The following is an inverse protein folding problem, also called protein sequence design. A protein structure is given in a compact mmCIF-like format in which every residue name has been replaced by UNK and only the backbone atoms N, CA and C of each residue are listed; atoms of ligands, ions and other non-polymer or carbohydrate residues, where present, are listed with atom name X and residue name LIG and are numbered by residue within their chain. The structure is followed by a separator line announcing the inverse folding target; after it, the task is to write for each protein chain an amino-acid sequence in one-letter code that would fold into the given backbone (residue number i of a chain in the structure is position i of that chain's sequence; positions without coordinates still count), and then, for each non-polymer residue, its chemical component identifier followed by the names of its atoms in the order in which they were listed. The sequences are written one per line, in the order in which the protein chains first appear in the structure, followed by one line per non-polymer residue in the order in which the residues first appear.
data_IF_687116361835
#
_entry.id   IF_687116361835
#
_cell.length_a   1.000
_cell.length_b   1.000
_cell.length_c   1.000
_cell.angle_alpha   90.00
_cell.angle_beta   90.00
_cell.angle_gamma   90.00
#
_symmetry.space_group_name_H-M   'P 1'
#
loop_
_entity.id
_entity.type
_entity.pdbx_description
1 polymer ?
#
# COMPACT_ATOMS: atom_id res chain seq x y z
N UNK A 1 16.10 -25.45 21.06
CA UNK A 1 15.34 -23.88 22.14
C UNK A 1 14.59 -23.53 21.37
N UNK A 2 13.03 -23.80 21.56
CA UNK A 2 11.90 -23.03 21.38
C UNK A 2 12.10 -22.04 21.80
N UNK A 3 11.93 -20.57 20.59
CA UNK A 3 11.20 -19.17 20.59
C UNK A 3 10.29 -19.00 20.81
N UNK A 4 9.77 -18.70 21.82
CA UNK A 4 8.74 -18.15 22.41
C UNK A 4 8.13 -16.84 21.05
N UNK A 5 7.13 -16.92 20.56
CA UNK A 5 6.19 -15.59 19.56
C UNK A 5 4.96 -15.33 20.65
N UNK A 6 5.39 -13.91 20.97
CA UNK A 6 3.90 -13.40 21.48
C UNK A 6 2.67 -13.47 20.48
N UNK A 7 1.78 -13.54 21.41
CA UNK A 7 0.27 -13.17 20.51
C UNK A 7 0.44 -11.62 20.15
N UNK A 8 0.77 -11.74 18.77
CA UNK A 8 -0.11 -10.23 18.37
C UNK A 8 1.23 -10.69 16.79
N UNK A 9 0.58 -11.09 16.00
CA UNK A 9 1.35 -11.99 14.89
C UNK A 9 1.19 -10.70 13.85
N UNK A 10 1.84 -9.67 13.52
CA UNK A 10 2.37 -9.32 12.86
C UNK A 10 2.60 -10.62 11.82
N UNK A 11 2.41 -11.30 10.78
CA UNK A 11 3.22 -12.03 9.65
C UNK A 11 4.06 -10.88 9.19
N UNK A 12 5.33 -10.71 9.89
CA UNK A 12 6.42 -10.46 9.48
C UNK A 12 6.26 -10.75 7.86
N UNK A 13 6.47 -10.31 6.94
CA UNK A 13 6.92 -10.84 5.38
C UNK A 13 7.97 -11.50 5.28
N UNK A 14 9.02 -11.11 6.11
CA UNK A 14 10.15 -11.95 6.78
C UNK A 14 10.18 -12.96 7.19
N UNK A 15 9.36 -13.91 7.72
CA UNK A 15 9.24 -14.24 8.45
C UNK A 15 10.01 -16.04 8.05
N UNK A 16 9.95 -16.42 6.53
CA UNK A 16 10.37 -17.62 6.02
C UNK A 16 11.58 -17.48 4.99
N UNK A 17 12.64 -16.40 5.25
CA UNK A 17 13.42 -16.11 4.87
C UNK A 17 14.59 -17.50 4.45
N UNK A 18 14.23 -18.47 5.39
CA UNK A 18 15.22 -19.42 5.38
C UNK A 18 15.13 -20.56 3.67
N UNK A 19 14.04 -20.12 2.76
CA UNK A 19 14.25 -20.69 1.65
C UNK A 19 14.26 -19.92 0.36
N UNK A 20 15.45 -19.44 0.11
CA UNK A 20 15.78 -18.78 -1.00
C UNK A 20 16.65 -19.13 -1.81
N UNK A 21 16.97 -19.81 -2.65
CA UNK A 21 17.31 -20.96 -3.33
C UNK A 21 18.80 -20.22 -3.69
N UNK A 22 18.68 -18.62 -4.24
CA UNK A 22 19.57 -18.33 -4.90
C UNK A 22 20.61 -17.37 -4.23
N UNK A 23 21.71 -17.41 -4.33
CA UNK A 23 22.75 -16.22 -3.59
C UNK A 23 22.19 -15.02 -4.11
N UNK A 24 22.26 -13.85 -3.05
CA UNK A 24 22.17 -12.56 -3.30
C UNK A 24 23.53 -11.66 -2.53
N UNK A 25 23.85 -10.76 -3.16
CA UNK A 25 24.64 -10.33 -2.27
C UNK A 25 24.71 -8.45 -2.50
N UNK A 26 24.43 -8.08 -1.28
CA UNK A 26 24.90 -7.16 -1.64
C UNK A 26 25.80 -5.95 -1.61
N UNK A 27 25.95 -4.89 -2.92
CA UNK A 27 26.83 -3.93 -3.25
C UNK A 27 26.13 -2.78 -3.75
N UNK A 28 27.14 -2.31 -3.56
CA UNK A 28 26.86 -0.50 -4.31
C UNK A 28 27.27 0.13 -5.26
N UNK A 29 28.51 -0.73 -5.88
CA UNK A 29 28.97 -1.45 -6.96
C UNK A 29 28.44 -0.91 -8.51
N UNK A 30 27.03 -1.32 -8.77
CA UNK A 30 26.14 -0.81 -9.50
C UNK A 30 25.58 0.76 -10.16
N UNK A 31 25.80 0.88 -8.39
CA UNK A 31 25.38 2.53 -8.25
C UNK A 31 26.72 3.33 -8.87
N UNK A 32 27.89 2.81 -8.17
CA UNK A 32 29.14 3.75 -8.20
C UNK A 32 29.49 3.74 -9.67
N UNK A 33 29.56 2.54 -10.31
CA UNK A 33 30.09 2.61 -11.91
C UNK A 33 28.77 3.82 -12.25
N UNK A 34 27.25 3.42 -12.09
CA UNK A 34 26.27 4.69 -12.73
C UNK A 34 26.81 6.05 -12.56
N UNK A 35 27.65 6.25 -11.40
CA UNK A 35 28.44 7.83 -11.24
C UNK A 35 29.27 7.62 -12.40
N UNK A 36 30.10 6.91 -12.30
CA UNK A 36 30.95 7.12 -13.45
C UNK A 36 30.82 7.23 -14.92
N UNK A 37 29.94 6.27 -15.20
CA UNK A 37 29.41 6.26 -16.75
C UNK A 37 28.65 7.85 -17.27
N UNK A 38 27.00 7.96 -16.28
CA UNK A 38 26.57 8.31 -16.65
C UNK A 38 26.00 9.91 -16.16
N UNK A 39 27.26 10.30 -14.97
CA UNK A 39 27.21 11.79 -14.36
C UNK A 39 28.08 12.42 -14.66
N UNK A 40 29.67 11.13 -15.14
CA UNK A 40 30.71 12.19 -15.05
C UNK A 40 30.95 12.53 -16.46
N UNK A 41 30.49 13.42 -17.11
CA UNK A 41 30.39 14.02 -18.40
C UNK A 41 31.41 15.47 -18.18
N UNK A 42 32.06 15.59 -18.37
CA UNK A 42 33.55 16.61 -17.95
C UNK A 42 33.33 17.99 -18.35
N UNK A 43 31.99 18.11 -19.20
CA UNK A 43 32.21 19.50 -20.01
C UNK A 43 30.61 20.16 -19.19
N UNK A 44 29.93 18.99 -17.97
CA UNK A 44 29.11 20.07 -17.10
C UNK A 44 28.95 20.18 -15.71
N UNK A 45 27.73 21.11 -15.39
CA UNK A 45 28.04 21.29 -13.45
C UNK A 45 27.29 19.66 -12.86
N UNK A 46 27.10 18.66 -12.87
CA UNK A 46 26.84 17.45 -12.59
C UNK A 46 27.95 16.62 -12.72
N UNK A 47 28.70 16.43 -13.58
CA UNK A 47 30.17 15.84 -13.86
C UNK A 47 31.33 16.49 -12.82
N UNK A 48 31.08 17.74 -12.49
CA UNK A 48 32.19 18.03 -11.45
C UNK A 48 31.43 18.02 -9.63
N UNK A 49 30.55 17.58 -9.84
CA UNK A 49 29.57 17.18 -8.24
C UNK A 49 29.82 15.34 -8.06
N UNK A 50 29.90 14.62 -9.83
CA UNK A 50 30.06 13.96 -9.51
C UNK A 50 31.64 13.28 -9.21
N UNK A 51 32.33 13.73 -9.38
CA UNK A 51 33.75 13.55 -9.32
C UNK A 51 34.79 13.85 -7.59
N UNK A 52 33.64 14.91 -7.24
CA UNK A 52 33.64 14.81 -5.70
C UNK A 52 33.41 13.77 -5.04
N UNK A 53 32.22 13.51 -5.32
CA UNK A 53 31.87 11.85 -4.89
C UNK A 53 32.87 11.07 -4.83
N UNK A 54 33.03 10.66 -5.91
CA UNK A 54 33.73 9.67 -6.59
C UNK A 54 34.99 9.30 -6.08
N UNK A 55 35.27 10.82 -6.09
CA UNK A 55 37.23 10.62 -5.33
C UNK A 55 36.65 10.77 -3.41
N UNK A 56 35.90 10.60 -2.93
CA UNK A 56 35.39 10.27 -1.72
C UNK A 56 35.71 8.67 -1.69
N UNK A 57 34.35 8.12 -2.47
CA UNK A 57 34.33 6.89 -2.47
C UNK A 57 35.08 6.33 -3.25
N UNK A 58 36.17 6.70 -3.01
CA UNK A 58 38.06 6.10 -3.76
C UNK A 58 38.75 5.73 -2.51
N UNK A 59 38.62 6.77 -1.81
CA UNK A 59 38.99 6.44 -0.01
C UNK A 59 38.15 5.88 0.97
N UNK A 60 37.29 4.89 0.43
CA UNK A 60 36.69 4.21 1.43
C UNK A 60 36.17 2.97 0.61
N UNK A 61 37.33 2.35 -0.02
CA UNK A 61 37.68 0.61 -0.89
C UNK A 61 36.04 -0.15 -0.33
N UNK A 62 35.47 -0.05 0.72
CA UNK A 62 34.74 -0.84 1.81
C UNK A 62 33.32 -0.76 0.95
N UNK A 63 33.19 0.39 0.22
CA UNK A 63 31.98 0.53 -0.65
C UNK A 63 32.10 0.27 -1.36
N UNK A 64 33.36 -0.32 -2.09
CA UNK A 64 33.66 -0.58 -3.49
C UNK A 64 33.34 -2.29 -3.34
N UNK A 65 33.80 -2.58 -1.92
CA UNK A 65 33.74 -4.19 -2.52
C UNK A 65 32.52 -5.18 -3.03
N UNK A 66 32.84 -6.36 -3.23
CA UNK A 66 32.07 -7.05 -3.81
C UNK A 66 30.71 -7.68 -3.29
N UNK A 67 30.93 -7.32 -2.00
CA UNK A 67 29.62 -7.46 -0.97
C UNK A 67 30.17 -6.81 0.24
N UNK A 68 28.83 -5.79 0.27
CA UNK A 68 28.91 -4.83 1.90
C UNK A 68 27.79 -5.64 2.76
N UNK A 69 28.03 -5.01 4.05
CA UNK A 69 27.50 -5.51 4.75
C UNK A 69 26.50 -3.70 5.56
N UNK A 70 24.85 -4.16 6.46
CA UNK A 70 24.95 -2.56 6.81
C UNK A 70 25.26 -1.74 7.98
N UNK A 71 26.46 -2.66 8.33
CA UNK A 71 27.25 -1.64 9.14
C UNK A 71 28.33 -1.56 8.54
N UNK A 72 28.62 -1.96 6.86
CA UNK A 72 29.51 -0.92 6.76
C UNK A 72 28.44 0.80 6.08
N UNK A 73 27.45 0.21 5.39
CA UNK A 73 26.75 1.58 5.20
C UNK A 73 26.59 2.67 6.18
N UNK A 74 26.00 2.03 7.63
CA UNK A 74 25.71 2.80 8.75
C UNK A 74 27.53 3.86 8.53
N UNK A 75 28.19 3.19 9.24
CA UNK A 75 29.88 3.23 8.92
C UNK A 75 29.82 4.80 7.93
N UNK A 76 29.53 4.89 7.04
CA UNK A 76 29.65 5.58 5.98
C UNK A 76 28.44 6.54 5.44
N UNK A 77 27.38 6.32 6.19
CA UNK A 77 26.05 7.21 6.12
C UNK A 77 26.10 8.61 5.16
N UNK A 78 27.20 9.43 5.54
CA UNK A 78 27.32 10.78 5.30
C UNK A 78 27.45 10.44 3.39
N UNK A 79 28.33 9.74 2.70
CA UNK A 79 28.56 9.32 1.77
C UNK A 79 27.89 8.28 0.68
N UNK A 80 26.81 7.14 1.37
CA UNK A 80 25.35 6.78 0.87
C UNK A 80 24.50 7.64 0.81
N UNK A 81 24.40 8.82 1.66
CA UNK A 81 23.34 9.59 0.95
C UNK A 81 23.60 10.04 0.16
N UNK A 82 24.58 10.93 -0.24
CA UNK A 82 25.25 11.43 -1.55
C UNK A 82 25.18 10.78 -2.70
N UNK A 83 25.35 9.56 -2.51
CA UNK A 83 25.50 8.78 -3.91
C UNK A 83 24.05 8.26 -4.11
N UNK A 84 23.20 8.66 -3.03
CA UNK A 84 21.56 8.31 -3.38
C UNK A 84 21.25 9.82 -4.28
N UNK A 85 21.75 10.54 -4.26
CA UNK A 85 20.75 11.29 -4.98
C UNK A 85 20.28 11.29 -6.16
N UNK A 86 21.61 10.23 -7.02
CA UNK A 86 21.12 9.85 -8.27
C UNK A 86 19.52 8.81 -8.40
N UNK A 87 19.72 8.70 -7.43
CA UNK A 87 18.45 7.80 -7.37
C UNK A 87 17.04 8.13 -6.54
N UNK A 88 17.40 8.70 -5.59
CA UNK A 88 16.41 10.01 -5.21
C UNK A 88 16.50 11.75 -4.78
N UNK A 89 16.31 11.99 -5.53
CA UNK A 89 16.37 13.22 -5.72
C UNK A 89 15.56 14.20 -4.51
N UNK A 90 16.50 14.99 -3.18
CA UNK A 90 16.01 15.59 -2.24
C UNK A 90 14.86 16.31 -2.36
N UNK A 91 14.58 17.27 -3.34
CA UNK A 91 13.00 17.19 -3.37
C UNK A 91 12.04 16.30 -3.58
N UNK A 92 11.99 14.99 -3.44
CA UNK A 92 11.13 14.69 -3.36
C UNK A 92 10.88 13.47 -2.00
N UNK A 93 11.52 14.11 -0.91
CA UNK A 93 11.82 12.66 0.20
C UNK A 93 10.92 13.06 1.25
N UNK A 94 10.29 14.48 1.11
CA UNK A 94 8.92 14.24 1.93
C UNK A 94 7.83 14.01 1.88
N UNK A 95 7.38 13.80 0.11
CA UNK A 95 6.56 13.40 -0.27
C UNK A 95 6.73 11.72 -1.22
N UNK A 96 7.81 11.82 -1.86
CA UNK A 96 7.81 10.42 -2.33
C UNK A 96 7.49 8.93 -1.75
N UNK A 97 7.10 7.86 -1.60
CA UNK A 97 7.36 6.90 -0.73
C UNK A 97 8.10 5.92 -1.53
N UNK A 98 9.26 5.73 -0.96
CA UNK A 98 11.01 5.38 -2.13
C UNK A 98 11.59 4.58 -1.37
N UNK A 99 12.77 3.55 -1.63
CA UNK A 99 13.47 3.25 -1.05
C UNK A 99 14.27 1.89 -1.62
N UNK A 100 15.40 1.58 -0.82
CA UNK A 100 16.12 0.76 -1.67
C UNK A 100 16.88 -0.23 -0.46
N UNK A 101 16.83 -1.74 -1.51
CA UNK A 101 16.43 -2.21 -0.42
C UNK A 101 17.78 -3.27 -1.00
N UNK A 102 17.99 -4.54 0.31
CA UNK A 102 19.21 -5.63 -0.01
C UNK A 102 18.17 -6.31 -0.86
N UNK A 103 18.96 -7.15 -1.53
CA UNK A 103 18.62 -7.75 -2.98
C UNK A 103 17.72 -9.35 -2.36
N UNK A 104 16.79 -9.62 -2.92
CA UNK A 104 15.47 -9.86 -2.36
C UNK A 104 15.31 -10.50 -1.02
N UNK A 105 15.68 -9.24 -0.19
CA UNK A 105 15.16 -9.14 1.03
C UNK A 105 14.82 -7.84 1.39
N UNK A 106 13.36 -8.14 1.83
CA UNK A 106 12.58 -6.44 1.62
C UNK A 106 13.01 -5.58 3.32
N UNK A 107 14.61 -5.51 3.51
CA UNK A 107 15.28 -5.12 4.38
C UNK A 107 15.72 -3.70 3.72
N UNK A 108 15.49 -2.64 3.98
CA UNK A 108 15.89 -1.11 3.54
C UNK A 108 17.27 -1.05 3.70
N UNK A 109 18.51 -0.13 3.23
CA UNK A 109 19.45 0.55 3.98
C UNK A 109 19.62 1.68 3.85
N UNK A 110 18.30 2.21 2.80
CA UNK A 110 18.15 3.86 2.22
C UNK A 110 16.71 3.65 2.14
N UNK A 111 16.08 4.93 2.77
CA UNK A 111 14.63 5.09 3.02
C UNK A 111 14.22 6.62 2.04
N UNK A 112 13.22 7.42 1.61
CA UNK A 112 12.47 8.45 2.14
C UNK A 112 11.91 8.92 3.22
N UNK A 113 12.32 9.80 3.98
CA UNK A 113 11.34 9.77 4.93
C UNK A 113 9.71 9.59 4.97
N UNK A 114 9.09 9.83 3.81
CA UNK A 114 7.86 8.98 3.98
C UNK A 114 7.61 7.62 4.08
N UNK A 115 8.43 7.09 3.39
CA UNK A 115 9.07 5.70 3.56
C UNK A 115 8.87 4.77 4.31
N UNK A 116 10.05 5.90 5.30
CA UNK A 116 10.50 5.01 7.05
C UNK A 116 9.38 5.37 7.47
N UNK A 117 8.57 6.49 7.66
CA UNK A 117 7.56 6.81 8.82
C UNK A 117 6.67 5.59 8.42
N UNK A 118 6.04 5.35 7.82
CA UNK A 118 5.18 4.51 6.87
C UNK A 118 5.27 3.04 7.01
N UNK A 119 6.37 2.80 5.62
CA UNK A 119 6.32 1.21 5.38
C UNK A 119 7.28 0.52 5.91
N UNK A 120 8.51 1.31 6.77
CA UNK A 120 9.62 0.87 7.44
C UNK A 120 9.69 0.39 9.32
N UNK A 121 10.28 -0.67 9.50
CA UNK A 121 10.20 -0.91 10.57
C UNK A 121 11.33 0.01 11.15
N UNK A 122 11.72 -0.25 12.27
CA UNK A 122 12.80 0.12 13.26
C UNK A 122 13.70 -1.04 12.99
N UNK A 123 14.06 -1.85 12.47
CA UNK A 123 14.89 -2.88 11.48
C UNK A 123 15.25 -2.49 10.36
N UNK A 124 14.81 -1.79 9.56
CA UNK A 124 14.14 -1.84 8.14
C UNK A 124 13.49 -2.57 7.67
N UNK A 125 13.07 -3.30 8.23
CA UNK A 125 11.83 -4.65 7.27
C UNK A 125 10.94 -3.72 6.89
N UNK A 126 10.47 -3.69 5.74
CA UNK A 126 9.03 -3.69 5.29
C UNK A 126 7.65 -3.74 6.19
N UNK A 127 7.08 -3.02 6.49
CA UNK A 127 6.15 -2.85 7.52
C UNK A 127 4.46 -3.31 6.22
N UNK A 128 3.41 -3.83 7.04
CA UNK A 128 2.15 -3.95 6.02
C UNK A 128 1.82 -5.34 6.42
N UNK A 129 0.54 -5.34 6.32
CA UNK A 129 0.15 -6.34 6.30
C UNK A 129 -0.07 -7.04 4.16
N UNK A 130 0.02 -7.62 3.77
CA UNK A 130 0.12 -8.52 2.23
C UNK A 130 -1.22 -9.76 2.43
N UNK A 131 -2.25 -8.95 1.31
CA UNK A 131 -3.08 -9.66 1.64
C UNK A 131 -2.94 -11.41 0.43
N UNK A 132 -1.87 -12.22 0.85
CA UNK A 132 -1.34 -13.02 0.17
C UNK A 132 -0.91 -14.19 1.27
N UNK A 133 -0.93 -15.41 0.49
CA UNK A 133 -0.15 -16.53 1.42
C UNK A 133 1.25 -16.52 1.59
N UNK A 134 1.98 -16.42 2.46
CA UNK A 134 3.26 -16.58 2.59
C UNK A 134 4.14 -17.55 1.70
N UNK A 135 3.28 -18.32 1.52
CA UNK A 135 3.95 -19.42 0.59
C UNK A 135 4.10 -18.96 -1.06
N UNK A 136 3.09 -18.39 -0.90
CA UNK A 136 2.71 -17.68 -2.85
C UNK A 136 4.12 -16.51 -2.78
N UNK A 137 4.46 -15.54 -1.77
CA UNK A 137 5.14 -14.69 -1.83
C UNK A 137 6.42 -15.51 -1.90
N UNK A 138 7.05 -16.49 -1.13
CA UNK A 138 7.96 -16.78 -1.56
C UNK A 138 8.51 -17.19 -2.87
N UNK A 139 7.60 -17.79 -3.27
CA UNK A 139 6.78 -18.41 -5.11
C UNK A 139 7.22 -17.30 -5.94
N UNK A 140 6.47 -15.76 -5.87
CA UNK A 140 6.98 -15.41 -6.62
C UNK A 140 8.16 -14.42 -6.42
N UNK A 141 8.97 -13.98 -5.43
CA UNK A 141 10.26 -13.69 -4.79
C UNK A 141 11.10 -14.39 -5.74
N UNK A 142 11.35 -15.85 -6.07
CA UNK A 142 12.22 -16.78 -6.48
C UNK A 142 11.34 -16.21 -8.53
N UNK A 143 10.31 -16.26 -8.76
CA UNK A 143 10.11 -15.78 -9.96
C UNK A 143 10.65 -15.00 -10.70
N UNK A 144 10.86 -13.59 -9.85
CA UNK A 144 11.28 -12.40 -9.63
C UNK A 144 13.08 -12.36 -10.08
N UNK A 145 13.38 -13.37 -9.32
CA UNK A 145 14.76 -13.76 -9.18
C UNK A 145 15.45 -14.43 -10.43
N UNK A 146 14.33 -15.35 -11.20
CA UNK A 146 14.83 -15.63 -12.16
C UNK A 146 14.19 -15.12 -13.39
N UNK A 147 13.44 -14.01 -13.23
CA UNK A 147 13.26 -13.46 -14.61
C UNK A 147 14.31 -12.31 -14.32
N UNK A 148 15.10 -11.85 -13.71
CA UNK A 148 15.81 -11.02 -13.67
C UNK A 148 17.51 -11.73 -14.14
N UNK A 149 17.56 -13.50 -13.76
CA UNK A 149 18.23 -13.98 -14.67
C UNK A 149 18.43 -14.65 -16.17
N UNK A 150 17.18 -14.20 -16.37
CA UNK A 150 16.59 -14.67 -17.77
C UNK A 150 16.83 -14.00 -18.87
N UNK A 151 16.49 -12.68 -18.30
CA UNK A 151 16.64 -11.11 -18.95
C UNK A 151 18.34 -10.62 -19.23
N UNK A 152 19.23 -10.68 -17.73
CA UNK A 152 20.47 -10.75 -17.91
C UNK A 152 21.50 -11.40 -18.32
N UNK A 153 21.43 -12.71 -18.48
CA UNK A 153 21.63 -13.92 -18.90
C UNK A 153 21.70 -14.25 -20.25
N UNK A 154 20.24 -13.98 -20.44
CA UNK A 154 20.00 -14.67 -21.80
C UNK A 154 19.09 -13.68 -23.44
N UNK A 155 18.97 -12.39 -22.62
CA UNK A 155 18.60 -11.03 -23.02
C UNK A 155 16.79 -11.86 -23.84
N UNK A 156 16.35 -12.46 -22.52
CA UNK A 156 14.81 -12.55 -22.83
C UNK A 156 13.90 -11.93 -21.43
N UNK A 157 12.95 -11.15 -22.45
CA UNK A 157 11.46 -11.14 -21.50
C UNK A 157 11.05 -12.10 -20.88
N UNK A 158 11.21 -11.95 -19.49
CA UNK A 158 9.82 -13.15 -19.06
C UNK A 158 8.49 -12.55 -19.11
N UNK A 159 8.31 -10.98 -19.43
CA UNK A 159 6.75 -10.58 -19.32
C UNK A 159 6.25 -10.95 -18.02
N UNK A 160 6.77 -10.48 -16.70
CA UNK A 160 6.16 -11.16 -15.75
C UNK A 160 6.30 -9.62 -14.67
N UNK A 161 4.88 -9.06 -14.32
CA UNK A 161 4.88 -7.87 -13.36
C UNK A 161 3.80 -8.24 -12.45
N UNK A 162 4.77 -8.86 -10.87
CA UNK A 162 3.75 -8.40 -9.96
C UNK A 162 3.48 -7.72 -8.98
N UNK A 163 3.00 -6.93 -9.03
CA UNK A 163 2.94 -5.81 -8.20
C UNK A 163 2.22 -6.04 -7.04
N UNK A 164 2.42 -6.13 -6.24
CA UNK A 164 1.98 -6.65 -4.52
C UNK A 164 1.28 -4.92 -3.70
N UNK A 165 0.19 -5.05 -3.62
CA UNK A 165 -0.06 -4.12 -3.28
C UNK A 165 -0.41 -5.05 -1.06
N UNK A 166 0.34 -3.91 -0.56
CA UNK A 166 0.73 -3.88 0.95
C UNK A 166 -0.17 -2.81 1.57
N UNK A 167 -1.18 -3.50 2.63
CA UNK A 167 -1.41 -2.67 3.51
C UNK A 167 -1.01 -1.94 5.27
N UNK A 168 -1.24 -0.59 5.20
CA UNK A 168 -0.11 -0.30 6.45
C UNK A 168 -1.59 0.54 7.47
N UNK A 169 -1.27 0.73 8.72
CA UNK A 169 -2.01 1.80 9.07
C UNK A 169 -1.18 2.78 9.25
N UNK A 170 -2.15 3.99 9.10
CA UNK A 170 -1.31 5.21 8.93
C UNK A 170 -1.46 5.75 10.59
N UNK A 171 -0.02 6.20 11.43
CA UNK A 171 0.04 5.97 13.04
C UNK A 171 -0.88 7.48 13.28
N UNK A 172 -0.50 8.54 12.73
CA UNK A 172 -1.48 9.93 13.21
C UNK A 172 -2.79 9.47 12.90
N UNK A 173 -3.35 8.94 12.11
CA UNK A 173 -5.27 8.43 11.28
C UNK A 173 -5.60 7.29 12.02
N UNK A 174 -4.91 6.74 11.70
CA UNK A 174 -5.37 4.98 12.20
C UNK A 174 -6.01 4.85 11.31
N UNK A 175 -5.79 5.02 10.03
CA UNK A 175 -6.93 4.95 8.86
C UNK A 175 -5.98 3.71 7.78
N UNK A 176 -6.41 2.96 6.93
CA UNK A 176 -5.81 1.98 6.65
C UNK A 176 -5.48 3.18 5.17
N UNK A 177 -4.13 2.19 4.56
CA UNK A 177 -3.64 2.81 3.32
C UNK A 177 -3.04 1.80 2.80
N UNK A 178 -3.33 1.66 1.07
CA UNK A 178 -2.98 1.09 0.09
C UNK A 178 -1.79 1.25 -0.83
N UNK A 179 -0.53 0.88 -0.41
CA UNK A 179 0.51 1.24 -1.25
C UNK A 179 0.89 0.13 -2.78
N UNK A 180 1.00 -0.11 -3.55
CA UNK A 180 1.25 -0.52 -5.00
C UNK A 180 2.84 -0.60 -4.98
N UNK A 181 3.36 -1.95 -4.60
CA UNK A 181 5.39 -1.65 -4.70
C UNK A 181 5.48 -2.07 -6.10
N UNK A 182 6.22 -1.23 -6.61
CA UNK A 182 6.93 -0.82 -7.85
C UNK A 182 8.88 -1.35 -7.41
N UNK A 183 9.28 -2.42 -7.58
CA UNK A 183 10.33 -2.82 -7.33
C UNK A 183 11.13 -2.55 -8.99
N UNK A 184 12.31 -2.04 -8.76
CA UNK A 184 13.40 -1.70 -10.01
C UNK A 184 14.84 -2.36 -9.70
N UNK A 185 14.73 -3.67 -10.65
CA UNK A 185 16.22 -3.87 -10.57
C UNK A 185 17.03 -3.70 -11.42
N UNK A 186 17.12 -1.93 -11.46
CA UNK A 186 18.49 -1.25 -11.70
C UNK A 186 19.73 -1.49 -11.54
N UNK A 187 19.68 -1.91 -10.15
CA UNK A 187 20.79 -1.72 -9.63
C UNK A 187 20.88 -3.31 -8.96
N UNK A 188 20.53 -4.34 -9.87
CA UNK A 188 20.56 -5.83 -9.39
C UNK A 188 21.56 -5.86 -10.83
N UNK A 189 22.98 -6.21 -10.97
CA UNK A 189 23.54 -7.62 -11.73
C UNK A 189 23.52 -9.28 -11.07
N UNK A 190 23.62 -10.03 -12.35
CA UNK A 190 24.07 -11.33 -11.99
C UNK A 190 25.11 -12.11 -12.89
N UNK A 191 26.16 -12.36 -11.95
CA UNK A 191 26.51 -13.41 -12.29
C UNK A 191 26.63 -14.54 -12.49
N UNK A 192 27.56 -15.56 -13.48
CA UNK A 192 27.39 -16.72 -13.56
C UNK A 192 28.88 -17.47 -13.29
N UNK A 193 28.57 -18.69 -12.34
CA UNK A 193 29.24 -19.48 -12.08
C UNK A 193 30.08 -20.78 -12.94
N UNK A 194 31.02 -20.46 -13.58
CA UNK A 194 31.12 -21.09 -15.00
C UNK A 194 30.79 -21.43 -15.97
N UNK A 195 30.10 -22.20 -17.13
CA UNK A 195 29.52 -21.85 -18.06
C UNK A 195 27.73 -21.72 -17.73
N UNK A 196 27.43 -20.47 -18.50
CA UNK A 196 26.05 -20.47 -18.35
C UNK A 196 25.28 -21.59 -19.00
N UNK A 197 24.19 -22.33 -18.64
CA UNK A 197 23.16 -23.53 -19.10
C UNK A 197 22.82 -23.01 -20.11
N UNK A 198 22.49 -23.75 -21.37
CA UNK A 198 22.33 -23.93 -22.52
C UNK A 198 20.57 -24.23 -22.51
N UNK A 199 20.24 -22.78 -23.06
CA UNK A 199 18.89 -23.01 -23.22
C UNK A 199 18.31 -23.21 -24.76
N UNK A 200 17.74 -24.52 -24.74
CA UNK A 200 17.19 -25.09 -26.32
C UNK A 200 15.91 -24.28 -26.69
N UNK A 201 15.74 -24.27 -28.15
CA UNK A 201 14.83 -23.69 -28.31
C UNK A 201 12.89 -24.17 -27.94
N UNK A 202 13.40 -25.23 -27.29
CA UNK A 202 11.83 -25.84 -27.05
C UNK A 202 11.87 -25.09 -25.34
N UNK A 203 12.66 -25.01 -25.04
CA UNK A 203 12.70 -24.45 -23.56
C UNK A 203 12.27 -22.95 -23.68
N UNK A 204 12.83 -22.19 -24.58
CA UNK A 204 12.80 -20.82 -24.75
C UNK A 204 11.39 -20.76 -25.18
N UNK A 205 10.78 -21.36 -26.09
CA UNK A 205 9.33 -21.61 -26.24
C UNK A 205 8.18 -21.41 -25.43
N UNK A 206 8.44 -21.74 -24.08
CA UNK A 206 7.89 -22.45 -23.16
C UNK A 206 8.49 -21.67 -21.77
N UNK A 207 9.55 -20.70 -22.38
CA UNK A 207 10.15 -19.47 -20.81
C UNK A 207 9.06 -18.98 -19.95
N UNK A 208 7.88 -18.64 -20.97
CA UNK A 208 6.78 -17.76 -20.04
C UNK A 208 5.98 -18.71 -18.90
N UNK A 209 5.73 -20.05 -19.42
CA UNK A 209 4.85 -20.86 -18.67
C UNK A 209 5.93 -21.56 -17.51
N UNK A 210 7.13 -21.74 -17.82
CA UNK A 210 7.90 -22.18 -17.22
C UNK A 210 8.25 -21.30 -16.36
N UNK A 211 8.71 -19.67 -16.07
CA UNK A 211 8.99 -18.95 -14.99
C UNK A 211 7.53 -19.17 -13.95
N UNK A 212 6.40 -19.26 -14.09
CA UNK A 212 5.24 -19.87 -13.39
C UNK A 212 5.80 -20.71 -12.57
N UNK A 213 6.63 -21.75 -12.64
CA UNK A 213 6.94 -23.22 -12.03
C UNK A 213 8.69 -22.80 -11.50
N UNK A 214 8.85 -22.51 -10.56
CA UNK A 214 9.64 -22.33 -9.50
C UNK A 214 10.79 -23.41 -10.09
N UNK A 215 10.02 -24.20 -9.50
CA UNK A 215 10.77 -26.19 -9.70
C UNK A 215 10.88 -26.48 -10.62
N UNK A 216 10.27 -26.23 -12.30
CA UNK A 216 10.70 -26.27 -13.01
C UNK A 216 11.75 -25.52 -13.72
N UNK A 217 11.72 -24.07 -13.29
CA UNK A 217 12.83 -23.47 -13.72
C UNK A 217 14.19 -23.99 -12.81
N UNK A 218 14.28 -23.84 -11.70
CA UNK A 218 15.60 -24.83 -10.70
C UNK A 218 16.07 -25.71 -11.72
N UNK A 219 15.35 -27.06 -12.00
CA UNK A 219 16.25 -27.55 -12.89
C UNK A 219 16.44 -27.44 -14.33
N UNK A 220 16.27 -26.43 -14.53
CA UNK A 220 16.89 -26.02 -15.97
C UNK A 220 18.01 -24.60 -15.72
N UNK A 221 17.76 -23.64 -14.67
CA UNK A 221 18.94 -22.65 -14.52
C UNK A 221 19.05 -23.26 -13.03
N UNK A 222 20.10 -24.40 -12.76
CA UNK A 222 20.32 -24.23 -11.56
C UNK A 222 20.76 -23.19 -10.35
N UNK A 223 20.08 -22.98 -9.55
CA UNK A 223 20.58 -21.60 -8.77
C UNK A 223 21.72 -21.51 -8.14
N UNK A 224 22.80 -22.66 -8.02
CA UNK A 224 24.27 -22.57 -7.66
C UNK A 224 25.24 -21.84 -8.97
N UNK A 225 24.36 -21.74 -9.98
CA UNK A 225 25.28 -21.18 -11.21
C UNK A 225 25.09 -20.00 -11.18
N UNK A 226 23.99 -19.13 -10.02
CA UNK A 226 23.99 -18.12 -10.51
C UNK A 226 24.16 -17.16 -8.93
N UNK A 227 24.58 -15.56 -9.00
CA UNK A 227 25.21 -14.98 -8.07
C UNK A 227 24.32 -13.79 -8.03
N UNK A 228 23.10 -13.31 -7.54
CA UNK A 228 22.87 -11.91 -7.34
C UNK A 228 23.35 -10.59 -7.07
N UNK A 229 23.50 -9.73 -7.32
CA UNK A 229 24.48 -8.55 -6.71
C UNK A 229 24.26 -7.43 -6.93
N UNK A 230 24.16 -6.66 -5.48
CA UNK A 230 23.96 -5.19 -6.06
C UNK A 230 22.47 -4.81 -5.09
N UNK A 231 21.97 -4.03 -4.88
CA UNK A 231 20.34 -3.63 -4.87
C UNK A 231 19.17 -3.61 -5.61
N UNK A 232 17.63 -3.02 -4.72
CA UNK A 232 16.46 -3.20 -5.23
C UNK A 232 15.93 -1.59 -5.25
N UNK A 233 15.37 -1.01 -6.09
CA UNK A 233 14.79 0.52 -5.20
C UNK A 233 13.42 0.09 -5.82
N UNK A 234 12.30 0.61 -4.80
CA UNK A 234 11.33 0.37 -4.79
C UNK A 234 10.68 1.44 -4.57
N UNK A 235 9.28 1.78 -5.44
CA UNK A 235 8.76 3.00 -5.24
C UNK A 235 7.30 2.39 -4.30
N UNK A 236 6.70 3.26 -3.76
CA UNK A 236 4.85 2.88 -3.13
C UNK A 236 4.08 3.77 -3.97
N UNK A 237 3.42 3.27 -4.84
CA UNK A 237 2.38 4.25 -5.28
C UNK A 237 1.16 4.21 -4.12
N UNK A 238 0.59 5.32 -3.72
CA UNK A 238 -0.53 5.23 -2.48
C UNK A 238 -1.98 4.66 -3.81
N UNK A 239 -2.41 3.82 -3.89
CA UNK A 239 -4.16 3.22 -4.26
C UNK A 239 -4.99 3.15 -3.74
N UNK A 240 -4.83 3.67 -2.11
CA UNK A 240 -5.97 3.47 -1.09
C UNK A 240 -7.49 3.96 -1.56
N UNK A 241 -7.43 5.22 -2.90
CA UNK A 241 -8.77 5.45 -3.03
C UNK A 241 -9.50 4.24 -4.12
N UNK A 242 -8.50 3.91 -4.75
CA UNK A 242 -9.00 2.66 -5.94
C UNK A 242 -9.28 1.23 -5.45
N UNK A 243 -8.53 1.03 -4.28
CA UNK A 243 -8.73 0.09 -3.39
C UNK A 243 -9.73 0.44 -2.79
N UNK A 244 -10.35 0.94 -1.81
CA UNK A 244 -11.21 1.20 -1.04
C UNK A 244 -12.77 0.78 -1.68
N UNK A 245 -12.41 2.24 -2.85
CA UNK A 245 -13.87 1.75 -3.77
C UNK A 245 -14.09 0.73 -4.10
N UNK A 246 -13.05 -0.06 -5.04
CA UNK A 246 -13.22 -1.46 -6.23
C UNK A 246 -13.79 -2.35 -4.67
N UNK A 247 -13.09 -2.26 -3.48
CA UNK A 247 -14.05 -2.99 -2.21
C UNK A 247 -14.77 -2.58 -1.66
N UNK A 248 -15.76 -1.00 -1.73
CA UNK A 248 -16.70 -0.90 -1.59
C UNK A 248 -17.90 -1.91 -2.21
N UNK A 249 -17.70 -1.59 -4.19
CA UNK A 249 -18.18 -2.28 -5.22
C UNK A 249 -18.49 -3.68 -4.84
N UNK A 250 -17.67 -4.46 -5.01
CA UNK A 250 -17.68 -5.71 -4.45
C UNK A 250 -18.46 -6.07 -3.30
N UNK A 251 -18.63 -5.73 -2.38
CA UNK A 251 -19.38 -5.73 -1.36
C UNK A 251 -20.80 -5.52 -1.38
N UNK A 252 -21.04 -4.47 -2.46
CA UNK A 252 -22.44 -4.41 -2.88
C UNK A 252 -22.89 -5.50 -3.73
N UNK A 253 -21.91 -5.83 -4.08
CA UNK A 253 -22.78 -7.03 -5.48
C UNK A 253 -23.11 -8.45 -4.60
N UNK A 254 -22.59 -8.93 -3.99
CA UNK A 254 -22.59 -9.93 -2.86
C UNK A 254 -23.77 -9.75 -2.35
N UNK A 255 -25.15 -10.62 -3.00
CA UNK A 255 -26.17 -10.40 -2.72
C UNK A 255 -26.62 -10.88 -1.21
N UNK A 256 -25.83 -11.28 0.22
CA UNK A 256 -26.13 -11.44 1.11
C UNK A 256 -25.82 -10.25 2.06
N UNK A 257 -25.63 -9.16 1.37
CA UNK A 257 -24.95 -7.97 1.78
C UNK A 257 -25.63 -6.91 2.78
N UNK A 258 -26.71 -6.99 3.65
CA UNK A 258 -27.68 -6.60 4.42
C UNK A 258 -27.51 -7.33 5.36
N UNK A 259 -26.90 -7.77 6.41
CA UNK A 259 -27.32 -7.34 7.80
C UNK A 259 -26.43 -8.04 9.03
N UNK A 260 -25.32 -7.24 9.37
CA UNK A 260 -24.21 -7.77 10.53
C UNK A 260 -23.40 -6.15 10.88
N UNK A 261 -23.39 -6.25 11.67
CA UNK A 261 -22.92 -5.04 12.77
C UNK A 261 -21.14 -5.01 12.17
N UNK A 262 -20.85 -6.09 11.90
CA UNK A 262 -19.15 -6.09 11.64
C UNK A 262 -18.93 -5.49 9.96
N UNK A 263 -19.93 -5.43 9.35
CA UNK A 263 -20.37 -5.78 8.07
C UNK A 263 -20.61 -4.05 8.00
N UNK A 264 -21.15 -3.05 8.94
CA UNK A 264 -21.41 -1.95 8.72
C UNK A 264 -20.49 -0.89 9.55
N UNK A 265 -19.22 -1.53 10.42
CA UNK A 265 -18.00 -0.75 11.08
C UNK A 265 -16.83 -1.06 9.51
N UNK A 266 -16.87 -2.12 8.95
CA UNK A 266 -16.04 -2.29 8.20
C UNK A 266 -16.52 -1.59 6.70
N UNK A 267 -17.59 -0.68 6.37
CA UNK A 267 -17.99 0.25 5.80
C UNK A 267 -17.66 1.38 6.08
N UNK A 268 -17.52 2.01 7.37
CA UNK A 268 -17.48 2.86 8.07
C UNK A 268 -15.80 3.26 7.60
N UNK A 269 -14.89 1.90 8.29
CA UNK A 269 -13.85 1.91 7.94
C UNK A 269 -13.23 2.44 6.78
N UNK A 270 -14.04 2.02 5.91
CA UNK A 270 -13.62 2.29 4.34
C UNK A 270 -13.91 3.63 3.73
N UNK A 271 -15.34 4.06 3.97
CA UNK A 271 -15.73 5.34 3.67
C UNK A 271 -14.33 6.49 4.66
N UNK A 272 -14.53 5.90 5.90
CA UNK A 272 -13.40 7.40 6.78
C UNK A 272 -11.79 7.17 6.01
N UNK A 273 -11.61 5.66 5.49
CA UNK A 273 -10.44 5.87 4.47
C UNK A 273 -10.33 6.41 3.30
N UNK A 274 -11.54 6.40 2.66
CA UNK A 274 -11.80 7.17 0.96
C UNK A 274 -11.87 8.69 1.38
N UNK A 275 -12.59 8.43 2.57
CA UNK A 275 -11.88 10.49 2.87
C UNK A 275 -11.17 10.83 3.17
N UNK A 276 -10.16 9.40 3.76
CA UNK A 276 -8.89 10.88 4.88
C UNK A 276 -9.75 11.48 6.07
N UNK A 277 -10.74 11.17 6.39
CA UNK A 277 -11.28 11.58 7.42
C UNK A 277 -11.35 10.52 8.78
N UNK A 278 -10.84 10.32 9.39
CA UNK A 278 -11.02 9.39 10.94
C UNK A 278 -11.98 9.85 11.97
N UNK A 279 -12.78 11.24 11.76
CA UNK A 279 -13.76 11.68 12.25
C UNK A 279 -14.96 11.53 11.72
N UNK A 280 -15.22 10.95 10.62
CA UNK A 280 -16.60 11.11 9.30
C UNK A 280 -17.39 9.59 10.60
N UNK A 281 -18.73 9.87 10.63
CA UNK A 281 -19.26 8.81 10.78
C UNK A 281 -20.52 8.22 10.05
N UNK A 282 -20.62 7.52 10.01
CA UNK A 282 -21.73 6.83 9.12
C UNK A 282 -22.97 6.37 9.43
N UNK A 283 -24.05 6.97 9.14
CA UNK A 283 -25.62 6.11 9.68
C UNK A 283 -26.21 5.56 8.48
N UNK A 284 -26.69 4.99 8.36
CA UNK A 284 -27.93 4.47 7.68
C UNK A 284 -29.14 3.85 7.99
N UNK A 285 -30.17 4.28 7.09
CA UNK A 285 -31.69 4.49 7.75
C UNK A 285 -32.34 3.43 6.25
N UNK A 286 -33.48 2.97 6.79
CA UNK A 286 -34.47 2.27 5.99
C UNK A 286 -35.43 2.68 6.34
N UNK A 287 -36.39 2.67 4.98
CA UNK A 287 -38.13 3.03 5.06
C UNK A 287 -38.93 1.92 5.15
N UNK A 288 -39.48 1.33 6.32
CA UNK A 288 -40.62 0.03 6.26
C UNK A 288 -41.72 0.57 6.49
N UNK A 289 -42.79 1.22 5.52
CA UNK A 289 -44.03 1.82 5.39
C UNK A 289 -43.81 3.20 5.81
N UNK A 290 -44.21 3.77 6.98
CA UNK A 290 -44.19 4.91 7.94
C UNK A 290 -43.17 4.75 8.99
N UNK A 291 -42.61 3.70 9.60
CA UNK A 291 -41.52 3.66 10.41
C UNK A 291 -39.98 4.09 9.64
N UNK A 292 -39.36 4.50 9.99
CA UNK A 292 -37.72 4.67 9.85
C UNK A 292 -36.70 4.23 10.49
N UNK A 293 -36.34 3.20 10.32
CA UNK A 293 -35.03 1.97 11.01
C UNK A 293 -33.66 2.67 10.61
N UNK A 294 -33.30 3.58 12.04
CA UNK A 294 -32.05 4.40 11.60
C UNK A 294 -31.18 3.29 12.45
N UNK A 295 -29.82 3.33 11.95
CA UNK A 295 -28.70 2.39 11.98
C UNK A 295 -27.78 4.09 13.13
N UNK A 296 -27.26 4.04 13.69
CA UNK A 296 -26.11 5.27 14.37
C UNK A 296 -25.04 3.93 14.93
N UNK A 297 -23.42 4.61 14.67
CA UNK A 297 -22.61 4.02 15.08
C UNK A 297 -22.43 4.48 16.16
N UNK A 298 -22.54 5.26 17.31
CA UNK A 298 -22.67 5.47 18.35
C UNK A 298 -23.50 4.60 19.43
N UNK A 299 -24.31 3.60 18.70
CA UNK A 299 -24.81 2.51 19.76
C UNK A 299 -24.21 1.67 19.95
N UNK A 300 -24.11 1.09 21.05
CA UNK A 300 -23.96 -0.11 21.70
C UNK A 300 -24.47 -1.27 20.54
N UNK A 301 -23.81 -1.93 20.04
CA UNK A 301 -24.74 -3.00 19.44
C UNK A 301 -24.38 -4.44 19.94
N UNK A 302 -25.67 -5.07 20.70
CA UNK A 302 -25.34 -5.97 21.32
C UNK A 302 -26.08 -7.17 20.74
N UNK A 303 -26.86 -7.03 19.45
CA UNK A 303 -27.27 -7.99 18.85
C UNK A 303 -26.83 -8.04 17.63
N UNK A 304 -27.04 -9.34 17.02
CA UNK A 304 -26.56 -10.00 15.39
C UNK A 304 -27.67 -9.51 14.12
N UNK A 305 -28.65 -8.66 14.54
CA UNK A 305 -29.07 -8.13 13.48
C UNK A 305 -29.05 -6.59 13.37
N UNK A 306 -28.76 -5.55 12.62
CA UNK A 306 -28.48 -4.66 12.91
C UNK A 306 -29.76 -3.46 13.21
N UNK A 307 -30.89 -4.00 12.66
CA UNK A 307 -31.93 -2.83 13.14
C UNK A 307 -32.92 -3.80 14.42
N UNK A 308 -32.11 -4.79 15.03
CA UNK A 308 -33.03 -5.25 16.78
C UNK A 308 -32.30 -4.72 17.45
N UNK A 309 -31.64 -2.97 17.67
CA UNK A 309 -30.95 -2.02 18.56
C UNK A 309 -31.53 -1.07 17.51
N UNK A 310 -32.12 -1.16 16.66
CA UNK A 310 -33.16 0.59 15.69
C UNK A 310 -33.63 1.29 16.73
N UNK A 311 -33.35 2.48 17.10
CA UNK A 311 -34.39 3.65 17.39
C UNK A 311 -35.62 3.72 16.27
N UNK A 312 -36.89 3.30 16.58
CA UNK A 312 -37.93 3.55 15.68
C UNK A 312 -38.58 4.71 15.45
N UNK A 313 -38.05 5.28 14.41
CA UNK A 313 -38.52 6.98 14.71
C UNK A 313 -40.10 6.72 13.46
N UNK A 314 -40.55 7.91 13.42
CA UNK A 314 -42.17 7.52 12.62
C UNK A 314 -41.25 8.90 11.45
N UNK A 315 -41.84 8.71 10.44
CA UNK A 315 -41.32 9.34 8.66
C UNK A 315 -41.69 10.66 8.83
N UNK A 316 -42.96 10.89 10.15
CA UNK A 316 -43.59 12.21 10.51
C UNK A 316 -42.21 13.14 11.36
N UNK A 317 -41.35 12.53 11.77
CA UNK A 317 -40.21 12.87 12.73
C UNK A 317 -39.31 14.03 11.81
N UNK A 318 -38.93 13.23 10.35
CA UNK A 318 -37.91 14.04 9.35
C UNK A 318 -38.62 15.04 8.46
N UNK A 319 -39.94 15.02 8.60
CA UNK A 319 -40.86 16.36 7.76
C UNK A 319 -39.55 17.77 8.14
N UNK A 320 -39.82 18.73 7.30
CA UNK A 320 -38.93 19.78 6.80
C UNK A 320 -36.89 19.39 7.25
N UNK A 321 -36.60 17.95 7.33
CA UNK A 321 -35.55 17.91 7.38
C UNK A 321 -34.52 17.97 6.48
N UNK A 322 -32.96 17.85 6.24
CA UNK A 322 -32.48 17.73 5.64
C UNK A 322 -32.73 16.43 4.34
N UNK A 323 -33.28 15.41 5.18
CA UNK A 323 -33.78 14.19 4.83
C UNK A 323 -34.86 13.71 4.07
N UNK A 324 -35.76 14.22 4.18
CA UNK A 324 -36.90 14.63 3.58
C UNK A 324 -36.64 15.29 2.21
N UNK A 325 -35.97 16.83 2.44
CA UNK A 325 -35.28 17.07 0.40
C UNK A 325 -34.53 16.85 -0.47
N UNK A 326 -33.41 15.64 0.62
CA UNK A 326 -32.72 14.77 -0.05
C UNK A 326 -33.38 13.36 -1.07
N UNK A 327 -34.83 13.33 -0.24
CA UNK A 327 -35.67 12.53 -0.77
C UNK A 327 -36.06 12.85 -1.90
N UNK A 328 -36.81 14.18 -1.51
CA UNK A 328 -37.94 14.84 -2.78
C UNK A 328 -37.11 15.33 -4.01
N UNK A 329 -36.09 15.45 -3.65
CA UNK A 329 -34.83 15.84 -4.96
C UNK A 329 -34.54 15.38 -5.62
N UNK A 330 -34.64 13.59 -4.72
CA UNK A 330 -33.61 12.18 -5.51
C UNK A 330 -32.28 12.39 -5.69
N UNK A 331 -31.16 13.12 -4.94
CA UNK A 331 -29.77 13.72 -4.81
C UNK A 331 -29.22 13.74 -3.64
N UNK A 332 -28.01 13.75 -3.46
CA UNK A 332 -27.69 13.83 -2.16
C UNK A 332 -27.33 15.32 -1.92
N UNK A 333 -27.84 15.58 -0.64
CA UNK A 333 -27.45 17.43 -0.33
C UNK A 333 -26.61 17.17 0.78
N UNK A 334 -25.51 18.35 0.20
CA UNK A 334 -24.22 18.69 1.26
C UNK A 334 -24.39 19.89 2.16
N UNK A 335 -24.12 19.33 3.27
CA UNK A 335 -23.88 20.98 4.18
C UNK A 335 -22.40 21.15 4.71
N UNK A 336 -21.67 22.33 4.04
CA UNK A 336 -20.65 22.66 4.68
C UNK A 336 -20.68 23.35 6.30
N UNK A 337 -21.88 23.54 6.72
CA UNK A 337 -22.10 23.86 8.19
C UNK A 337 -23.39 23.66 8.50
N UNK A 338 -24.19 22.68 9.55
CA UNK A 338 -25.05 22.47 10.57
C UNK A 338 -25.31 23.79 11.64
N UNK A 339 -24.50 24.53 11.71
CA UNK A 339 -24.83 25.72 12.46
C UNK A 339 -25.06 26.79 11.76
N UNK A 340 -24.46 26.93 10.01
CA UNK A 340 -25.15 28.15 9.52
C UNK A 340 -26.59 27.56 8.19
N UNK A 341 -26.99 26.20 8.86
CA UNK A 341 -28.09 25.88 7.90
C UNK A 341 -29.28 26.38 8.39
N UNK A 342 -29.89 26.71 7.42
CA UNK A 342 -31.23 27.60 7.36
C UNK A 342 -32.29 26.88 7.79
N UNK A 343 -33.34 26.96 8.67
CA UNK A 343 -34.87 26.10 8.87
C UNK A 343 -33.88 24.97 9.30
N UNK A 344 -33.32 24.82 10.68
CA UNK A 344 -33.12 23.57 11.17
C UNK A 344 -34.61 22.78 11.67
N UNK A 345 -35.03 21.47 11.26
CA UNK A 345 -35.22 20.89 12.07
C UNK A 345 -35.18 20.11 13.10
N UNK A 346 -35.81 19.31 14.12
CA UNK A 346 -35.46 18.31 15.18
C UNK A 346 -34.22 17.41 14.85
N UNK A 347 -34.01 17.38 13.56
CA UNK A 347 -33.36 16.35 13.37
C UNK A 347 -31.49 17.14 12.99
N UNK A 348 -31.44 18.11 12.64
CA UNK A 348 -30.13 18.74 12.30
C UNK A 348 -30.22 19.48 13.62
N UNK A 349 -30.38 19.76 14.40
CA UNK A 349 -30.51 20.62 15.91
C UNK A 349 -30.11 19.11 16.59
N UNK A 350 -30.46 17.76 16.49
CA UNK A 350 -29.60 16.75 17.01
C UNK A 350 -28.72 16.38 16.46
N UNK A 351 -28.07 16.62 15.30
CA UNK A 351 -26.85 16.39 14.74
C UNK A 351 -26.04 17.57 15.62
N UNK A 352 -26.41 18.79 15.57
CA UNK A 352 -24.93 19.48 16.04
C UNK A 352 -25.35 19.72 17.47
N UNK A 353 -26.32 19.28 18.37
CA UNK A 353 -25.78 18.86 20.05
C UNK A 353 -25.36 17.61 19.68
N UNK A 354 -25.02 16.66 18.77
CA UNK A 354 -24.50 15.13 18.77
C UNK A 354 -22.69 16.24 18.38
N UNK A 355 -22.35 17.40 17.93
CA UNK A 355 -20.91 17.81 18.02
C UNK A 355 -20.57 17.45 16.88
N UNK A 356 -21.46 17.48 15.37
CA UNK A 356 -21.45 17.50 14.36
C UNK A 356 -21.31 19.06 13.80
N UNK A 357 -20.70 19.19 12.81
CA UNK A 357 -20.72 20.57 12.12
C UNK A 357 -20.74 20.24 10.79
N UNK A 358 -20.49 18.99 9.80
CA UNK A 358 -20.67 19.25 8.31
C UNK A 358 -21.83 17.73 8.25
N UNK A 359 -22.34 17.63 7.15
CA UNK A 359 -23.23 16.27 6.67
C UNK A 359 -23.20 16.31 5.33
N UNK A 360 -23.46 15.13 4.83
CA UNK A 360 -24.16 14.70 3.77
C UNK A 360 -25.45 13.48 3.70
N UNK A 361 -26.14 13.70 3.13
CA UNK A 361 -27.36 12.77 2.98
C UNK A 361 -27.72 12.61 2.03
N UNK A 362 -27.55 11.22 1.62
CA UNK A 362 -27.63 10.83 0.05
C UNK A 362 -29.12 9.68 0.09
N UNK A 363 -30.07 9.84 -0.61
CA UNK A 363 -31.70 9.11 -0.79
C UNK A 363 -31.16 7.60 -1.41
N UNK A 364 -31.39 6.39 -0.97
CA UNK A 364 -31.36 5.19 -1.43
C UNK A 364 -32.55 4.79 -2.22
N UNK A 365 -32.60 4.73 -3.07
CA UNK A 365 -33.08 4.31 -4.59
C UNK A 365 -33.14 3.11 -5.26
N UNK A 366 -34.77 2.26 -4.72
CA UNK A 366 -34.53 1.13 -5.29
C UNK A 366 -35.95 1.16 -6.62
N UNK A 367 -35.54 0.73 -8.13
CA UNK A 367 -37.04 0.63 -8.57
C UNK A 367 -37.90 2.21 -8.15
N UNK A 368 -37.17 2.93 -8.39
CA UNK A 368 -37.92 4.34 -8.51
C UNK A 368 -38.66 4.66 -6.97
N UNK A 369 -38.38 3.98 -6.01
CA UNK A 369 -38.81 4.07 -4.52
C UNK A 369 -38.03 4.71 -3.53
N UNK A 370 -38.07 5.24 -2.88
CA UNK A 370 -36.73 5.82 -1.67
C UNK A 370 -37.36 4.38 -0.36
N UNK A 371 -36.01 3.37 -0.36
CA UNK A 371 -35.90 2.63 0.75
C UNK A 371 -35.00 2.82 1.68
N UNK A 372 -34.34 3.90 1.74
CA UNK A 372 -34.04 4.47 2.54
C UNK A 372 -32.95 5.86 2.06
N UNK A 373 -32.01 6.02 3.62
CA UNK A 373 -30.94 7.32 3.28
C UNK A 373 -29.52 6.69 3.80
N UNK A 374 -28.55 6.98 3.30
CA UNK A 374 -27.03 7.33 3.83
C UNK A 374 -26.77 8.31 4.26
N UNK A 375 -26.04 8.67 5.16
CA UNK A 375 -25.36 9.71 5.86
C UNK A 375 -24.16 9.93 5.78
N UNK A 376 -23.36 10.89 5.51
CA UNK A 376 -22.44 10.84 6.66
C UNK A 376 -22.08 12.48 7.32
N UNK A 377 -21.89 12.12 8.49
CA UNK A 377 -21.31 13.42 9.78
C UNK A 377 -19.70 13.63 10.15
N UNK A 378 -19.71 15.02 10.34
CA UNK A 378 -18.51 15.25 10.76
C UNK A 378 -18.33 16.54 11.87
N UNK A 379 -17.69 16.07 12.78
CA UNK A 379 -17.54 17.39 13.71
C UNK A 379 -16.59 18.47 13.05
N UNK A 380 -16.06 18.74 11.52
CA UNK A 380 -15.02 19.68 11.11
C UNK A 380 -16.11 20.22 9.91
N UNK A 381 -15.76 21.92 10.17
CA UNK A 381 -16.71 22.45 8.83
C UNK A 381 -16.10 22.06 7.71
N UNK A 382 -16.79 22.01 6.51
CA UNK A 382 -16.97 21.70 5.09
C UNK A 382 -15.60 20.40 4.86
N UNK A 383 -15.59 19.46 5.96
CA UNK A 383 -14.72 18.36 5.66
C UNK A 383 -15.27 17.24 4.51
N UNK A 384 -16.42 17.33 4.49
CA UNK A 384 -17.62 16.70 3.58
C UNK A 384 -18.29 17.25 1.92
N UNK A 385 -17.65 18.42 1.67
CA UNK A 385 -17.90 18.83 0.82
C UNK A 385 -16.68 19.19 -0.21
#
# INVERSE_FOLDING_TARGET
MSEFIPPGAHTAITARLGEFPLQSEFSLEPLVRYWETELADDDCLLGSAARVILDRVRQVPELRARTITLETVRANQDLVDALMVAVFAPSFQEESYAAAMLPFRLQTFFATEAFSRLLAGPDGYLTGRIDADASLLAQVRIIHAYSLIIERVYGLDAGIEFPWITIVKDPETGLERHFKLLLEPRFLEVDVIGEAPVLTEETRRRLRALVLDPSALMKVLPPEKFVIRGFSVVQAIEVTEQEVLSSIERDLIEKESIVSTERFRALQDKMRALLRRPEVDLGLAAVEGERVLVLHFASRFEHACIFADSTHQKMSDFKGSVFERAAMERQPIFIEDLEAYPDRSRVEEGMLASGYRSAVVAPLIYQDQIIGSLKLVSPRTGSLS
#
